data_IF_785684985474
#
_entry.id   IF_785684985474
#
_cell.length_a   1.000
_cell.length_b   1.000
_cell.length_c   1.000
_cell.angle_alpha   90.00
_cell.angle_beta   90.00
_cell.angle_gamma   90.00
#
_symmetry.space_group_name_H-M   'P 1'
#
loop_
_entity.id
_entity.type
_entity.pdbx_description
1 polymer ?
#
# COMPACT_ATOMS: atom_id res chain seq x y z
N UNK A 1 33.68 18.07 -16.93
CA UNK A 1 33.00 17.50 -17.00
C UNK A 1 31.09 17.41 -16.60
N UNK A 2 30.48 18.50 -16.46
CA UNK A 2 29.47 19.08 -16.04
C UNK A 2 28.62 18.16 -16.52
N UNK A 3 27.84 16.75 -16.23
CA UNK A 3 26.58 16.08 -16.83
C UNK A 3 25.43 17.01 -16.17
N UNK A 4 25.11 18.19 -16.44
CA UNK A 4 23.94 19.17 -16.67
C UNK A 4 22.79 18.20 -17.12
N UNK A 5 22.25 17.20 -16.48
CA UNK A 5 20.92 16.27 -17.32
C UNK A 5 20.05 17.33 -17.81
N UNK A 6 20.01 17.70 -19.02
CA UNK A 6 18.78 18.53 -19.65
C UNK A 6 17.94 17.49 -19.28
N UNK A 7 16.72 17.98 -18.40
CA UNK A 7 15.50 17.44 -18.09
C UNK A 7 14.76 17.64 -18.85
N UNK A 8 14.25 16.94 -20.29
CA UNK A 8 13.50 16.84 -20.91
C UNK A 8 12.10 16.88 -21.08
N UNK A 9 11.39 17.30 -22.11
CA UNK A 9 9.98 17.38 -21.85
C UNK A 9 9.65 15.84 -22.06
N UNK A 10 10.08 14.70 -22.87
CA UNK A 10 9.99 13.86 -23.27
C UNK A 10 10.59 12.56 -21.43
N UNK A 11 11.61 13.14 -20.90
CA UNK A 11 11.44 12.53 -19.53
C UNK A 11 9.91 12.93 -18.61
N UNK A 12 9.43 13.68 -18.60
CA UNK A 12 8.33 14.00 -17.92
C UNK A 12 7.12 13.42 -18.74
N UNK A 13 6.77 13.25 -19.84
CA UNK A 13 5.34 12.72 -20.46
C UNK A 13 6.00 11.02 -20.37
N UNK A 14 7.60 10.23 -19.72
CA UNK A 14 7.85 8.88 -19.38
C UNK A 14 7.22 8.66 -18.50
N UNK A 15 7.64 9.80 -17.52
CA UNK A 15 7.97 9.70 -16.02
C UNK A 15 5.68 9.58 -15.94
N UNK A 16 5.26 10.39 -16.57
CA UNK A 16 3.52 10.50 -16.75
C UNK A 16 3.19 9.08 -16.66
N UNK A 17 3.55 8.42 -17.72
CA UNK A 17 2.77 7.38 -18.60
C UNK A 17 3.19 6.46 -17.49
N UNK A 18 4.36 5.91 -16.91
CA UNK A 18 4.84 5.46 -16.25
C UNK A 18 4.32 5.37 -14.76
N UNK A 19 3.94 6.27 -14.73
CA UNK A 19 3.09 6.71 -13.01
C UNK A 19 1.25 6.80 -13.32
N UNK A 20 1.25 6.51 -14.97
CA UNK A 20 -0.37 6.91 -14.80
C UNK A 20 -0.43 5.11 -15.20
N UNK A 21 0.34 4.39 -15.95
CA UNK A 21 0.38 2.87 -15.81
C UNK A 21 0.38 2.20 -14.57
N UNK A 22 1.26 2.86 -13.60
CA UNK A 22 0.99 2.21 -12.61
C UNK A 22 -0.27 2.51 -11.73
N UNK A 23 -1.48 3.50 -12.05
CA UNK A 23 -2.37 4.09 -11.14
C UNK A 23 -3.08 2.99 -12.18
N UNK A 24 -3.38 2.59 -13.49
CA UNK A 24 -4.29 1.86 -13.88
C UNK A 24 -4.16 0.21 -13.54
N UNK A 25 -2.79 0.33 -13.28
CA UNK A 25 -2.67 -1.67 -13.49
C UNK A 25 -3.74 -1.49 -11.50
N UNK A 26 -2.83 -0.42 -10.68
CA UNK A 26 -3.20 -0.52 -9.01
C UNK A 26 -4.95 -0.62 -9.08
N UNK A 27 -5.60 0.61 -9.63
CA UNK A 27 -6.64 0.32 -9.53
C UNK A 27 -7.60 -0.42 -10.37
N UNK A 28 -6.76 -1.14 -11.25
CA UNK A 28 -7.78 -2.45 -12.48
C UNK A 28 -7.37 -3.67 -11.46
N UNK A 29 -5.75 -3.81 -11.02
CA UNK A 29 -5.63 -5.38 -10.56
C UNK A 29 -5.94 -5.11 -8.67
N UNK A 30 -5.75 -4.26 -8.10
CA UNK A 30 -5.71 -4.14 -6.21
C UNK A 30 -7.12 -3.41 -5.92
N UNK A 31 -7.80 -2.97 -6.92
CA UNK A 31 -8.88 -2.51 -6.11
C UNK A 31 -10.07 -3.06 -6.74
N UNK A 32 -10.35 -3.04 -8.22
CA UNK A 32 -11.70 -3.38 -8.79
C UNK A 32 -11.70 -4.81 -8.83
N UNK A 33 -11.00 -5.73 -8.78
CA UNK A 33 -11.16 -6.67 -8.82
C UNK A 33 -11.74 -7.42 -6.95
N UNK A 34 -11.10 -6.81 -6.22
CA UNK A 34 -11.59 -7.40 -4.85
C UNK A 34 -12.95 -6.97 -4.53
N UNK A 35 -13.25 -5.54 -5.44
CA UNK A 35 -14.73 -5.01 -4.81
C UNK A 35 -15.63 -5.50 -5.96
N UNK A 36 -15.15 -6.11 -6.95
CA UNK A 36 -15.74 -6.87 -7.58
C UNK A 36 -16.26 -8.55 -6.90
N UNK A 37 -15.21 -9.01 -6.46
CA UNK A 37 -15.34 -10.41 -6.01
C UNK A 37 -15.96 -10.06 -4.64
N UNK A 38 -16.54 -8.73 -3.84
CA UNK A 38 -17.24 -8.96 -2.90
C UNK A 38 -19.23 -8.82 -3.27
N UNK A 39 -18.70 -8.24 -4.45
CA UNK A 39 -20.26 -7.84 -5.30
C UNK A 39 -21.27 -8.83 -5.76
N UNK A 40 -19.98 -10.24 -6.49
CA UNK A 40 -20.26 -11.15 -6.89
C UNK A 40 -20.35 -11.27 -8.43
N UNK A 41 -20.19 -10.61 -9.47
CA UNK A 41 -20.01 -11.40 -10.94
C UNK A 41 -18.64 -11.79 -11.18
N UNK A 42 -17.77 -12.51 -10.33
CA UNK A 42 -16.93 -12.71 -10.54
C UNK A 42 -16.45 -13.75 -8.88
N UNK A 43 -15.55 -14.93 -8.94
CA UNK A 43 -15.47 -15.73 -8.39
C UNK A 43 -14.71 -15.27 -7.10
N UNK A 44 -15.01 -15.03 -5.45
CA UNK A 44 -14.57 -14.55 -4.20
C UNK A 44 -13.58 -14.84 -4.25
N UNK A 45 -12.29 -13.81 -3.89
CA UNK A 45 -11.03 -14.54 -3.25
C UNK A 45 -11.52 -15.46 -1.40
N UNK A 46 -11.39 -17.10 -1.99
CA UNK A 46 -12.24 -17.72 -0.93
C UNK A 46 -10.76 -18.17 -0.05
N UNK A 47 -9.43 -17.76 -0.32
CA UNK A 47 -8.06 -17.80 0.40
C UNK A 47 -7.11 -17.09 0.91
N UNK A 48 -6.74 -16.87 2.07
CA UNK A 48 -5.82 -15.98 2.29
C UNK A 48 -4.63 -16.82 3.13
N UNK A 49 -3.67 -16.23 2.98
CA UNK A 49 -1.82 -16.67 3.34
C UNK A 49 -2.38 -16.34 4.91
N UNK A 50 -1.92 -17.31 5.53
CA UNK A 50 -1.66 -17.06 7.03
C UNK A 50 -0.79 -17.73 7.86
N UNK A 51 0.20 -17.21 8.82
CA UNK A 51 1.45 -17.51 9.63
C UNK A 51 0.96 -18.80 11.09
N UNK A 52 1.06 -19.71 10.56
CA UNK A 52 0.85 -20.76 11.53
C UNK A 52 1.96 -20.93 12.93
N UNK A 53 1.44 -21.48 14.15
CA UNK A 53 1.77 -20.63 15.59
C UNK A 53 2.47 -22.18 15.77
N UNK A 54 2.57 -22.94 15.27
CA UNK A 54 3.32 -24.56 15.08
C UNK A 54 4.01 -24.58 13.80
N UNK A 55 5.08 -25.47 13.82
CA UNK A 55 5.91 -25.95 12.30
C UNK A 55 5.57 -27.54 12.46
N UNK A 56 4.10 -27.80 13.04
CA UNK A 56 4.21 -29.55 12.92
C UNK A 56 2.79 -29.03 11.95
N UNK A 57 3.05 -30.14 10.87
CA UNK A 57 2.16 -30.41 9.76
C UNK A 57 0.15 -29.96 10.44
N UNK A 58 -0.10 -29.24 9.96
CA UNK A 58 -1.70 -28.88 10.78
C UNK A 58 -2.48 -30.38 9.67
N UNK A 59 -2.98 -31.12 10.32
CA UNK A 59 -4.00 -32.25 9.89
C UNK A 59 -4.86 -31.35 8.91
N UNK A 60 -5.78 -31.61 7.79
CA UNK A 60 -6.55 -30.78 7.15
C UNK A 60 -7.64 -30.66 7.94
N UNK A 61 -7.41 -29.28 8.73
CA UNK A 61 -8.39 -29.05 9.80
C UNK A 61 -9.72 -28.36 9.09
N UNK A 62 -10.60 -28.85 8.60
CA UNK A 62 -11.78 -28.37 8.13
C UNK A 62 -12.97 -28.34 9.36
N UNK A 63 -13.10 -26.78 9.32
CA UNK A 63 -14.46 -26.32 10.79
C UNK A 63 -15.73 -25.37 9.73
N UNK A 64 -16.55 -25.52 10.21
CA UNK A 64 -17.72 -24.52 10.16
C UNK A 64 -17.50 -23.73 8.19
N UNK A 65 -16.78 -24.80 7.57
CA UNK A 65 -16.96 -24.38 5.88
C UNK A 65 -15.41 -23.91 6.07
N UNK A 66 -14.99 -23.28 6.76
CA UNK A 66 -13.20 -23.00 6.45
C UNK A 66 -12.10 -24.33 6.89
N UNK A 67 -11.33 -23.93 5.85
CA UNK A 67 -10.04 -25.56 5.54
C UNK A 67 -8.53 -24.31 6.40
N UNK A 68 -7.56 -25.12 6.75
CA UNK A 68 -6.28 -24.62 6.70
C UNK A 68 -5.63 -25.61 6.01
N UNK A 69 -4.45 -25.16 5.21
CA UNK A 69 -3.82 -26.05 4.50
C UNK A 69 -1.90 -25.51 4.15
N UNK A 70 -1.11 -26.40 4.46
CA UNK A 70 0.42 -25.90 4.91
C UNK A 70 1.05 -26.17 6.09
N UNK A 71 2.23 -25.74 5.97
CA UNK A 71 3.42 -25.94 6.66
C UNK A 71 4.14 -25.39 7.74
N UNK A 72 4.16 -23.89 7.04
CA UNK A 72 4.67 -23.05 7.51
C UNK A 72 4.27 -21.56 7.18
N UNK A 73 3.74 -21.02 5.60
CA UNK A 73 2.45 -20.39 5.78
C UNK A 73 1.31 -21.19 5.80
N UNK A 74 0.25 -21.12 5.68
CA UNK A 74 -0.89 -21.35 5.55
C UNK A 74 -2.14 -21.35 4.77
N UNK A 75 -3.08 -21.51 3.70
CA UNK A 75 -4.05 -21.15 3.16
C UNK A 75 -4.95 -21.11 4.20
N UNK A 76 -5.77 -20.14 4.66
CA UNK A 76 -6.88 -20.26 5.50
C UNK A 76 -8.21 -19.91 4.30
N UNK A 77 -8.95 -21.28 3.79
CA UNK A 77 -9.68 -21.31 2.69
C UNK A 77 -11.15 -21.11 3.11
N UNK A 78 -12.04 -20.03 2.91
CA UNK A 78 -13.43 -20.10 3.21
C UNK A 78 -14.04 -20.43 2.82
N UNK A 79 -14.53 -21.71 2.53
CA UNK A 79 -15.54 -22.52 1.28
C UNK A 79 -17.24 -21.81 0.96
N UNK A 80 -17.21 -21.39 2.21
CA UNK A 80 -18.91 -20.44 1.79
C UNK A 80 -18.87 -18.99 2.00
N UNK A 81 -18.20 -17.95 1.72
CA UNK A 81 -17.56 -17.13 2.30
C UNK A 81 -19.40 -16.19 2.11
N UNK A 82 -19.73 -15.92 3.23
CA UNK A 82 -20.77 -14.68 3.20
C UNK A 82 -20.80 -13.63 3.17
N UNK A 83 -21.41 -12.63 2.65
CA UNK A 83 -21.25 -10.88 2.71
C UNK A 83 -19.75 -10.63 3.25
N UNK A 84 -20.35 -10.67 4.80
CA UNK A 84 -19.08 -10.07 5.57
C UNK A 84 -17.85 -10.61 5.65
N UNK A 85 -17.77 -12.41 5.46
CA UNK A 85 -16.60 -12.28 5.30
C UNK A 85 -15.73 -12.11 4.17
N UNK A 86 -16.29 -12.41 2.77
CA UNK A 86 -15.61 -11.32 1.63
C UNK A 86 -15.64 -9.56 1.65
N UNK A 87 -15.96 -9.22 2.90
CA UNK A 87 -15.69 -8.18 2.86
C UNK A 87 -14.07 -7.91 4.16
N UNK A 88 -14.10 -8.91 4.93
CA UNK A 88 -13.33 -8.92 5.92
C UNK A 88 -12.17 -9.24 5.04
N UNK A 89 -12.13 -10.28 3.90
CA UNK A 89 -10.86 -11.02 3.14
C UNK A 89 -10.69 -9.91 2.06
N UNK A 90 -11.32 -8.76 1.50
CA UNK A 90 -10.56 -8.14 0.64
C UNK A 90 -10.95 -6.00 1.20
N UNK A 91 -10.72 -6.42 2.22
CA UNK A 91 -10.73 -4.73 3.25
C UNK A 91 -9.32 -4.48 2.96
N UNK A 92 -8.41 -5.70 3.83
CA UNK A 92 -6.79 -5.06 3.70
C UNK A 92 -6.38 -4.95 2.50
N UNK A 93 -6.50 -5.73 1.29
CA UNK A 93 -6.21 -5.07 -0.17
C UNK A 93 -6.76 -3.95 -0.92
N UNK A 94 -7.76 -3.66 -0.63
CA UNK A 94 -8.84 -2.36 -0.92
C UNK A 94 -7.90 -1.26 -0.38
N UNK A 95 -7.72 -1.65 1.16
CA UNK A 95 -7.22 -0.28 2.07
C UNK A 95 -6.04 -0.16 1.13
N UNK A 96 -4.75 -1.44 1.21
CA UNK A 96 -3.44 -0.86 0.52
C UNK A 96 -3.49 -0.67 -0.93
N UNK A 97 -4.27 -1.16 -1.53
CA UNK A 97 -4.85 -0.14 -3.28
C UNK A 97 -5.14 1.16 -3.14
N UNK A 98 -5.95 1.37 -2.27
CA UNK A 98 -6.46 2.98 -1.89
C UNK A 98 -5.18 3.67 -1.63
N UNK A 99 -4.03 3.28 -0.92
CA UNK A 99 -2.91 3.71 -0.07
C UNK A 99 -1.75 4.16 -1.51
N UNK A 100 -1.50 3.45 -1.81
CA UNK A 100 -0.67 2.77 -3.33
C UNK A 100 -1.42 4.13 -4.41
N UNK A 101 -2.45 4.01 -4.66
CA UNK A 101 -3.47 5.11 -5.47
C UNK A 101 -3.41 6.60 -5.06
N UNK A 102 -3.28 6.65 -3.79
CA UNK A 102 -2.79 8.01 -3.25
C UNK A 102 -1.54 8.22 -3.53
N UNK A 103 -0.60 7.73 -3.19
CA UNK A 103 0.63 7.84 -3.60
C UNK A 103 1.06 8.28 -4.74
N UNK A 104 0.57 7.20 -5.73
CA UNK A 104 1.08 7.51 -7.40
C UNK A 104 0.13 8.40 -7.87
N UNK A 105 -1.28 9.49 -7.01
CA UNK A 105 -1.54 10.86 -7.22
C UNK A 105 -1.25 11.80 -6.97
N UNK A 106 -0.46 11.67 -6.10
CA UNK A 106 0.49 12.88 -5.41
C UNK A 106 1.70 12.77 -6.77
N UNK A 107 2.50 11.54 -6.49
CA UNK A 107 3.31 11.72 -7.60
C UNK A 107 3.15 12.47 -8.98
N UNK A 108 1.79 11.42 -9.94
CA UNK A 108 1.45 12.44 -10.68
C UNK A 108 1.78 13.80 -11.04
N UNK A 109 0.50 14.49 -9.82
CA UNK A 109 0.19 15.98 -9.34
C UNK A 109 2.18 16.70 -9.44
N UNK A 110 2.98 15.70 -9.00
CA UNK A 110 4.40 16.31 -8.55
C UNK A 110 5.24 15.99 -9.97
N UNK A 111 4.73 15.36 -10.51
CA UNK A 111 5.56 15.07 -12.48
C UNK A 111 5.28 16.15 -13.39
N UNK A 112 3.95 16.56 -12.89
CA UNK A 112 2.82 17.64 -13.76
C UNK A 112 3.59 19.24 -13.10
N UNK A 113 3.72 19.35 -12.42
CA UNK A 113 4.38 20.50 -11.61
C UNK A 113 6.05 20.86 -12.18
N UNK A 114 6.71 19.52 -12.63
CA UNK A 114 8.10 19.71 -13.49
C UNK A 114 7.86 20.04 -14.63
N UNK A 115 6.56 20.13 -15.31
CA UNK A 115 6.31 20.79 -16.80
C UNK A 115 6.27 22.01 -16.29
N UNK A 116 5.87 22.58 -15.71
CA UNK A 116 5.75 24.02 -15.36
C UNK A 116 7.47 24.76 -15.68
N UNK A 117 8.55 24.17 -15.14
CA UNK A 117 10.13 23.98 -15.31
C UNK A 117 10.82 24.46 -13.69
N UNK A 118 9.14 24.30 -13.05
CA UNK A 118 9.97 24.56 -11.30
C UNK A 118 9.29 23.59 -10.51
N UNK A 119 10.64 23.07 -9.69
CA UNK A 119 10.82 21.44 -9.05
C UNK A 119 11.09 22.19 -7.54
N UNK A 120 10.71 23.34 -7.29
CA UNK A 120 11.07 24.27 -5.92
C UNK A 120 9.70 24.61 -5.82
N UNK A 121 8.48 23.95 -6.34
CA UNK A 121 7.13 24.70 -5.49
C UNK A 121 7.10 24.01 -4.17
N UNK A 122 6.62 25.18 -3.23
CA UNK A 122 6.03 24.80 -1.71
C UNK A 122 5.33 23.78 -1.67
N UNK A 123 4.40 23.65 -2.95
CA UNK A 123 3.34 22.81 -2.81
C UNK A 123 3.88 21.57 -2.82
N UNK A 124 5.09 21.52 -3.11
CA UNK A 124 5.55 19.74 -3.64
C UNK A 124 6.58 19.22 -2.13
N UNK A 125 6.59 20.16 -1.15
CA UNK A 125 6.79 20.06 -0.52
C UNK A 125 5.89 19.35 0.82
N UNK A 126 4.76 19.46 0.41
CA UNK A 126 3.26 19.32 1.17
C UNK A 126 3.14 17.95 0.90
N UNK A 127 3.04 17.69 -0.43
CA UNK A 127 3.04 16.42 -1.31
C UNK A 127 4.03 15.29 -1.28
N UNK A 128 5.32 15.69 -0.68
CA UNK A 128 6.39 14.51 0.01
C UNK A 128 5.83 14.24 1.27
N UNK A 129 5.58 15.41 2.41
CA UNK A 129 4.84 14.90 3.38
C UNK A 129 3.66 14.03 3.49
N UNK A 130 3.04 13.94 2.07
CA UNK A 130 1.39 13.31 2.20
C UNK A 130 1.92 11.94 1.77
N UNK A 131 3.15 11.93 1.23
CA UNK A 131 3.65 10.22 0.96
C UNK A 131 4.50 9.83 1.54
N UNK A 132 5.24 10.58 2.29
CA UNK A 132 5.89 9.94 3.76
C UNK A 132 4.60 9.09 4.28
N UNK A 133 3.80 9.79 4.86
CA UNK A 133 2.60 9.66 5.73
C UNK A 133 1.65 8.33 4.71
N UNK A 134 1.70 8.56 3.91
CA UNK A 134 0.98 6.95 3.26
C UNK A 134 1.70 6.01 2.99
N UNK A 135 3.05 6.11 3.12
CA UNK A 135 4.08 4.74 2.87
C UNK A 135 4.19 4.82 4.40
N UNK A 136 4.10 5.29 5.45
CA UNK A 136 4.06 4.79 7.06
C UNK A 136 2.88 4.40 7.14
N UNK A 137 1.69 5.01 6.78
CA UNK A 137 0.31 3.80 7.12
C UNK A 137 0.59 2.72 6.21
N UNK A 138 0.90 2.42 5.20
CA UNK A 138 1.31 1.42 4.40
C UNK A 138 1.61 0.35 4.99
N UNK A 139 2.74 0.76 5.74
CA UNK A 139 3.68 -0.35 6.54
C UNK A 139 3.14 -0.71 7.81
N UNK A 140 2.57 0.20 7.96
CA UNK A 140 1.84 0.04 9.83
C UNK A 140 0.49 -0.50 9.74
N UNK A 141 -0.90 0.50 9.08
CA UNK A 141 -2.10 0.41 9.00
C UNK A 141 -2.69 -0.42 8.04
N UNK A 142 -1.75 -0.98 6.80
CA UNK A 142 -2.19 -2.23 6.11
C UNK A 142 -2.54 -3.71 7.55
N UNK A 143 -0.81 -3.90 7.09
CA UNK A 143 -0.70 -5.20 8.35
C UNK A 143 -1.51 -5.02 9.77
N UNK A 144 -1.79 -4.11 10.19
CA UNK A 144 -2.75 -4.46 11.55
C UNK A 144 -3.92 -4.47 10.85
N UNK A 145 -4.20 -4.08 10.01
CA UNK A 145 -5.99 -4.10 9.22
C UNK A 145 -6.12 -5.66 9.00
N UNK A 146 -4.80 -6.07 8.44
CA UNK A 146 -4.72 -7.59 7.60
C UNK A 146 -4.84 -8.37 9.41
N UNK A 147 -3.94 -8.12 10.12
CA UNK A 147 -4.30 -8.62 11.71
C UNK A 147 -5.69 -8.80 12.78
N UNK A 148 -6.23 -7.78 12.21
CA UNK A 148 -7.74 -7.43 12.68
C UNK A 148 -8.81 -8.13 12.07
N UNK A 149 -8.72 -8.13 10.52
CA UNK A 149 -9.82 -8.93 9.62
C UNK A 149 -9.39 -10.48 9.62
N UNK A 150 -8.05 -11.17 9.97
CA UNK A 150 -7.88 -12.34 10.07
C UNK A 150 -7.69 -12.83 11.31
N UNK A 151 -8.36 -11.71 12.48
CA UNK A 151 -8.55 -12.29 13.92
C UNK A 151 -9.88 -12.21 13.81
N UNK A 152 -10.64 -11.41 13.34
CA UNK A 152 -12.12 -11.63 13.34
C UNK A 152 -13.11 -12.98 12.72
N UNK A 153 -12.21 -13.54 11.29
CA UNK A 153 -12.59 -14.00 10.61
C UNK A 153 -12.27 -15.63 11.31
N UNK A 154 -11.21 -15.26 12.03
CA UNK A 154 -10.71 -17.07 13.08
C UNK A 154 -11.56 -17.17 14.66
N UNK A 155 -11.90 -15.77 14.86
CA UNK A 155 -12.90 -16.06 16.29
C UNK A 155 -13.42 -16.76 16.42
N UNK A 156 -13.75 -17.62 17.35
CA UNK A 156 -15.08 -18.37 18.02
C UNK A 156 -14.51 -19.25 17.18
N UNK A 157 -13.80 -20.30 16.24
CA UNK A 157 -13.64 -21.30 15.37
C UNK A 157 -12.52 -21.73 15.63
N UNK A 158 -12.56 -23.03 15.90
CA UNK A 158 -11.33 -24.07 16.40
C UNK A 158 -9.51 -23.72 16.02
N UNK A 159 -9.81 -22.79 14.56
CA UNK A 159 -9.05 -22.31 14.49
C UNK A 159 -7.96 -21.44 15.12
N UNK A 160 -8.57 -20.81 16.18
CA UNK A 160 -8.38 -19.55 16.37
C UNK A 160 -6.91 -20.12 17.59
N UNK A 161 -6.71 -21.26 17.56
CA UNK A 161 -5.23 -21.64 18.84
C UNK A 161 -4.24 -21.90 17.64
N UNK A 162 -4.92 -22.14 16.35
CA UNK A 162 -3.63 -22.60 15.79
C UNK A 162 -2.98 -21.21 14.54
N UNK A 163 -3.62 -20.37 14.78
CA UNK A 163 -3.37 -19.15 13.96
C UNK A 163 -2.01 -18.18 14.55
N UNK A 164 -1.20 -18.16 14.05
CA UNK A 164 -0.66 -16.60 14.80
C UNK A 164 -1.03 -15.26 14.29
N UNK A 165 -1.92 -14.19 15.62
CA UNK A 165 -2.28 -13.17 14.93
C UNK A 165 -1.10 -12.11 15.66
N UNK A 166 -0.76 -11.91 14.82
CA UNK A 166 0.59 -10.89 14.70
C UNK A 166 0.80 -10.01 13.73
N UNK A 167 1.35 -8.79 13.75
CA UNK A 167 1.48 -8.27 12.63
C UNK A 167 3.59 -7.47 12.74
N UNK A 168 3.85 -7.67 11.80
CA UNK A 168 5.16 -7.32 11.37
C UNK A 168 5.24 -5.68 10.61
N UNK A 169 6.23 -5.12 11.66
CA UNK A 169 6.51 -3.45 11.12
C UNK A 169 7.90 -4.01 10.67
N UNK A 170 8.12 -3.46 9.22
CA UNK A 170 9.67 -3.68 8.29
C UNK A 170 10.29 -2.45 8.49
N UNK A 171 10.87 -2.40 9.28
CA UNK A 171 11.97 -1.16 9.41
C UNK A 171 12.33 -0.97 8.60
N UNK A 172 12.40 -1.59 7.06
CA UNK A 172 12.97 -0.58 6.08
C UNK A 172 11.69 0.49 5.80
N UNK A 173 10.19 0.18 5.76
CA UNK A 173 9.22 1.05 5.23
C UNK A 173 9.30 1.78 6.10
N UNK A 174 9.63 1.85 7.79
CA UNK A 174 9.83 3.24 8.19
C UNK A 174 10.85 4.16 8.02
N UNK A 175 11.78 3.36 7.81
CA UNK A 175 12.68 4.31 7.70
C UNK A 175 12.64 4.49 6.05
N UNK A 176 12.41 4.33 5.22
CA UNK A 176 11.62 4.89 3.93
C UNK A 176 10.93 6.00 3.72
N UNK A 177 9.96 5.85 4.67
CA UNK A 177 8.65 7.09 5.04
C UNK A 177 9.86 8.13 5.78
N UNK A 178 10.74 8.16 6.56
CA UNK A 178 11.36 8.87 7.58
C UNK A 178 12.06 9.61 6.38
N UNK A 179 13.18 9.01 5.54
CA UNK A 179 14.10 9.50 4.31
C UNK A 179 12.84 10.40 3.79
N UNK A 180 11.31 9.70 2.90
CA UNK A 180 10.88 10.66 2.20
C UNK A 180 10.53 11.83 3.12
N UNK A 181 10.35 11.80 4.28
CA UNK A 181 9.87 12.83 4.85
C UNK A 181 10.85 14.45 5.32
N UNK A 182 12.25 13.24 5.95
CA UNK A 182 13.50 14.02 5.87
C UNK A 182 13.86 14.93 4.16
N UNK A 183 13.32 14.10 3.13
CA UNK A 183 13.79 15.06 1.60
C UNK A 183 12.88 16.38 1.50
N UNK A 184 11.50 15.85 1.92
CA UNK A 184 10.51 16.74 2.26
C UNK A 184 11.14 18.09 2.68
N UNK A 185 11.57 17.78 4.20
CA UNK A 185 12.03 19.08 5.00
C UNK A 185 13.54 19.80 3.92
N UNK A 186 13.93 19.06 3.50
CA UNK A 186 15.23 19.61 2.75
C UNK A 186 14.83 20.47 1.56
N UNK A 187 13.66 19.97 1.03
CA UNK A 187 13.71 20.82 -0.29
C UNK A 187 12.72 22.28 0.49
N UNK A 188 11.68 21.78 1.61
CA UNK A 188 11.52 23.13 2.29
C UNK A 188 12.48 23.55 2.60
N UNK A 189 13.58 23.87 2.99
CA UNK A 189 14.69 24.60 3.66
C UNK A 189 15.19 25.43 2.51
N UNK A 190 15.29 24.57 1.30
CA UNK A 190 15.52 25.07 0.22
C UNK A 190 15.27 26.40 -0.76
N UNK A 191 13.67 25.81 -0.53
CA UNK A 191 12.38 26.74 -1.13
C UNK A 191 12.72 28.50 -0.33
N UNK A 192 12.67 28.08 0.99
CA UNK A 192 12.72 29.21 1.90
C UNK A 192 13.78 30.39 1.68
N UNK A 193 15.09 29.78 1.53
CA UNK A 193 16.51 30.48 1.15
C UNK A 193 15.99 30.99 -0.60
N UNK A 194 15.43 30.52 -1.57
CA UNK A 194 15.97 30.90 -2.71
C UNK A 194 14.46 32.23 -2.50
N UNK A 195 13.24 32.44 -2.16
CA UNK A 195 12.56 33.30 -1.30
C UNK A 195 12.85 34.39 -0.76
N UNK A 196 13.86 34.43 0.09
CA UNK A 196 14.57 35.01 1.25
C UNK A 196 15.47 36.06 -0.18
N UNK A 197 16.10 35.20 -0.92
CA UNK A 197 17.59 35.94 -2.26
C UNK A 197 16.49 36.39 -3.21
N UNK A 198 14.96 36.47 -3.67
CA UNK A 198 14.28 37.16 -4.52
C UNK A 198 13.80 38.36 -4.04
N UNK A 199 13.92 38.09 -2.85
CA UNK A 199 12.73 39.52 -1.42
C UNK A 199 14.23 40.30 -1.38
N UNK A 200 15.24 40.26 -1.89
CA UNK A 200 16.24 41.12 -1.41
C UNK A 200 17.23 42.07 -3.16
N UNK A 201 16.76 41.88 -4.02
CA UNK A 201 16.67 42.34 -5.64
C UNK A 201 15.85 43.48 -5.77
#
# INVERSE_FOLDING_TARGET
MTWATRWSRFDTHFLELVIGLGLLLVGLFQALFPILGVTGPFPPIDTRDVDLRSTAQVPDLASGGTSLRGTHHAELAVGDPGLWDRVLLAAPEVARAVLIIVILSILLRMAATFRGGDVFVPANVRRLFAISTAVLLLGIAAPALDMLTTNALVSGTPLEDAVEIGFEVRASTVLLAILIAALAGAFGHGTRLRADTEGLV
#
